data_IF_549605786697
#
_entry.id   IF_549605786697
#
_cell.length_a   1.000
_cell.length_b   1.000
_cell.length_c   1.000
_cell.angle_alpha   90.00
_cell.angle_beta   90.00
_cell.angle_gamma   90.00
#
_symmetry.space_group_name_H-M   'P 1'
#
loop_
_entity.id
_entity.type
_entity.pdbx_description
1 polymer ?
#
# COMPACT_ATOMS: atom_id res chain seq x y z
N UNK A 1 1.38 -18.67 -11.31
CA UNK A 1 0.75 -17.74 -10.19
C UNK A 1 -1.04 -19.02 -9.48
N UNK A 2 -1.63 -18.50 -10.59
CA UNK A 2 -2.89 -19.14 -10.74
C UNK A 2 -3.11 -20.34 -9.79
N UNK A 3 -2.65 -21.30 -10.20
CA UNK A 3 -2.31 -23.01 -9.89
C UNK A 3 -1.94 -22.73 -8.86
N UNK A 4 -0.39 -22.39 -8.31
CA UNK A 4 0.11 -22.32 -7.00
C UNK A 4 -1.31 -21.86 -5.65
N UNK A 5 -1.75 -20.53 -6.03
CA UNK A 5 -2.60 -20.03 -5.32
C UNK A 5 -3.62 -20.88 -5.10
N UNK A 6 -4.38 -21.40 -5.85
CA UNK A 6 -5.27 -22.92 -5.32
C UNK A 6 -4.91 -23.68 -4.12
N UNK A 7 -3.59 -23.76 -4.42
CA UNK A 7 -2.99 -25.34 -3.17
C UNK A 7 -2.83 -24.45 -2.03
N UNK A 8 -2.03 -23.20 -2.32
CA UNK A 8 -1.72 -22.64 -0.82
C UNK A 8 -2.55 -21.41 -0.14
N UNK A 9 -2.86 -21.08 -0.96
CA UNK A 9 -4.63 -19.84 0.01
C UNK A 9 -5.85 -20.00 -0.46
N UNK A 10 -6.42 -20.67 0.38
CA UNK A 10 -7.99 -20.62 0.62
C UNK A 10 -8.49 -19.24 -0.14
N UNK A 11 -9.94 -19.64 -1.31
CA UNK A 11 -10.15 -18.61 -1.63
C UNK A 11 -9.94 -18.16 -2.69
N UNK A 12 -10.62 -16.72 -3.28
CA UNK A 12 -10.45 -16.23 -4.43
C UNK A 12 -8.66 -15.89 -4.76
N UNK A 13 -8.20 -15.53 -6.09
CA UNK A 13 -6.59 -15.48 -6.53
C UNK A 13 -6.94 -13.80 -5.81
N UNK A 14 -8.05 -12.93 -6.42
CA UNK A 14 -7.66 -11.32 -5.89
C UNK A 14 -7.91 -11.34 -4.69
N UNK A 15 -7.07 -10.58 -4.11
CA UNK A 15 -8.27 -9.55 -2.86
C UNK A 15 -8.03 -8.74 -3.14
N UNK A 16 -9.28 -7.93 -2.70
CA UNK A 16 -10.23 -6.35 -3.29
C UNK A 16 -10.57 -5.49 -2.21
N UNK A 17 -9.51 -4.74 -1.80
CA UNK A 17 -9.77 -3.56 -0.22
C UNK A 17 -10.06 -2.56 -1.08
N UNK A 18 -11.65 -1.46 -0.51
CA UNK A 18 -11.44 0.04 -0.34
C UNK A 18 -10.11 1.00 -0.42
N UNK A 19 -9.77 1.57 -1.01
CA UNK A 19 -8.63 2.17 -0.44
C UNK A 19 -8.71 3.94 -0.70
N UNK A 20 -8.52 4.73 -0.15
CA UNK A 20 -8.19 6.38 -0.38
C UNK A 20 -7.70 6.88 -1.48
N UNK A 21 -8.34 7.54 -2.16
CA UNK A 21 -7.74 7.81 -3.79
C UNK A 21 -7.30 9.33 -3.47
N UNK A 22 -6.72 10.11 -4.47
CA UNK A 22 -7.04 11.48 -5.18
C UNK A 22 -8.33 11.79 -4.34
N UNK A 23 -8.26 13.01 -3.87
CA UNK A 23 -9.26 14.02 -3.34
C UNK A 23 -9.99 13.19 -2.35
N UNK A 24 -9.36 12.64 -1.87
CA UNK A 24 -10.41 11.62 -0.68
C UNK A 24 -11.28 10.54 -1.50
N UNK A 25 -11.18 10.74 -2.69
CA UNK A 25 -12.45 9.74 -3.16
C UNK A 25 -11.95 7.92 -2.82
N UNK A 26 -13.03 7.02 -2.77
CA UNK A 26 -12.50 5.71 -2.82
C UNK A 26 -12.59 5.04 -4.19
N UNK A 27 -11.63 3.92 -3.68
CA UNK A 27 -11.08 3.16 -4.72
C UNK A 27 -10.87 1.33 -4.70
N UNK A 28 -11.42 0.72 -5.96
CA UNK A 28 -11.02 -0.81 -4.90
C UNK A 28 -9.68 -1.31 -5.37
N UNK A 29 -8.57 -1.44 -4.52
CA UNK A 29 -7.38 -1.87 -5.28
C UNK A 29 -7.10 -3.15 -4.77
N UNK A 30 -6.50 -3.66 -5.95
CA UNK A 30 -6.92 -5.00 -6.20
C UNK A 30 -4.95 -5.11 -6.12
N UNK A 31 -4.92 -6.64 -5.29
CA UNK A 31 -3.84 -7.60 -4.65
C UNK A 31 -4.07 -9.25 -5.34
N UNK A 32 -2.72 -9.91 -4.90
CA UNK A 32 -3.00 -10.72 -5.05
C UNK A 32 -3.23 -11.41 -3.40
N UNK A 33 -3.81 -12.71 -3.48
CA UNK A 33 -4.54 -12.68 -2.17
C UNK A 33 -3.00 -13.69 -1.48
N UNK A 34 -2.94 -13.01 -0.14
CA UNK A 34 -1.33 -13.78 0.73
C UNK A 34 -1.60 -13.83 2.18
N UNK A 35 -3.16 -13.59 2.33
CA UNK A 35 -3.75 -14.13 3.83
C UNK A 35 -4.83 -14.50 3.71
N UNK A 36 -4.89 -15.43 4.65
CA UNK A 36 -6.47 -16.66 4.69
C UNK A 36 -7.69 -15.41 4.74
N UNK A 37 -8.78 -15.76 4.42
CA UNK A 37 -9.82 -15.16 4.40
C UNK A 37 -10.52 -14.92 5.70
N UNK A 38 -11.26 -14.44 6.14
CA UNK A 38 -11.88 -14.08 7.42
C UNK A 38 -13.23 -13.27 6.71
N UNK A 39 -14.40 -13.52 7.37
CA UNK A 39 -15.68 -13.30 6.98
C UNK A 39 -15.89 -11.41 7.23
N UNK A 40 -14.80 -11.10 8.05
CA UNK A 40 -14.87 -9.51 8.18
C UNK A 40 -13.73 -9.04 8.85
N UNK A 41 -13.42 -8.04 8.45
CA UNK A 41 -11.83 -7.25 8.78
C UNK A 41 -12.20 -6.38 10.24
N UNK A 42 -12.08 -7.11 10.87
CA UNK A 42 -12.20 -6.06 12.75
C UNK A 42 -11.50 -5.66 13.17
N UNK A 43 -10.11 -5.72 11.99
CA UNK A 43 -8.69 -4.57 12.78
C UNK A 43 -9.21 -3.32 12.64
N UNK A 44 -8.74 -2.58 13.76
CA UNK A 44 -8.78 -1.46 13.90
C UNK A 44 -7.64 -0.47 13.55
N UNK A 45 -7.20 1.23 13.33
CA UNK A 45 -6.38 1.56 12.62
C UNK A 45 -4.93 1.76 13.45
N UNK A 46 -4.88 1.28 14.39
CA UNK A 46 -3.93 1.19 15.43
C UNK A 46 -3.57 -0.05 15.96
N UNK A 47 -4.50 -0.91 15.40
CA UNK A 47 -4.13 -2.40 15.58
C UNK A 47 -2.84 -2.61 14.58
N UNK A 48 -2.03 -3.52 15.32
CA UNK A 48 -0.77 -4.64 13.98
C UNK A 48 -1.17 -5.41 13.24
N UNK A 49 -0.38 -5.74 12.08
CA UNK A 49 -0.83 -6.11 11.25
C UNK A 49 -1.38 -7.84 11.67
N UNK A 50 -2.51 -8.55 11.71
CA UNK A 50 -2.59 -9.95 11.65
C UNK A 50 -1.74 -10.79 10.93
N UNK A 51 0.07 -10.99 11.43
CA UNK A 51 0.94 -11.68 11.03
C UNK A 51 0.56 -13.12 10.30
N UNK A 52 -0.05 -13.78 11.60
CA UNK A 52 -0.48 -15.19 11.85
C UNK A 52 -1.21 -15.73 10.85
N UNK A 53 -1.83 -15.06 9.77
CA UNK A 53 -2.76 -15.12 8.89
C UNK A 53 -2.31 -15.06 7.27
N UNK A 54 -1.33 -14.51 7.50
CA UNK A 54 0.11 -14.62 6.16
C UNK A 54 0.49 -15.92 6.10
N UNK A 55 -0.08 -16.35 4.58
CA UNK A 55 0.23 -17.95 4.14
C UNK A 55 1.84 -17.68 3.54
N UNK A 56 2.63 -19.47 3.99
CA UNK A 56 3.65 -19.07 3.61
C UNK A 56 4.15 -18.94 2.25
N UNK A 57 3.03 -19.14 0.99
CA UNK A 57 3.34 -18.88 -0.13
C UNK A 57 2.96 -16.91 -0.15
N UNK A 58 2.05 -16.68 0.54
CA UNK A 58 1.71 -15.56 0.97
C UNK A 58 3.06 -14.29 1.31
N UNK A 59 3.54 -15.00 2.09
CA UNK A 59 5.50 -14.07 2.46
C UNK A 59 6.09 -14.34 1.72
N UNK A 60 6.15 -15.11 0.52
CA UNK A 60 7.12 -14.98 -0.57
C UNK A 60 6.44 -14.34 -1.55
N UNK A 61 5.48 -14.13 -2.08
CA UNK A 61 4.78 -13.06 -2.77
C UNK A 61 4.72 -11.38 -1.98
N UNK A 62 4.76 -11.07 -0.83
CA UNK A 62 4.71 -9.67 -0.16
C UNK A 62 6.65 -9.65 -0.38
N UNK A 63 7.38 -10.43 -0.42
CA UNK A 63 8.37 -9.78 0.28
C UNK A 63 9.62 -9.52 -1.48
N UNK A 64 8.59 -10.41 -2.67
CA UNK A 64 8.62 -9.65 -3.73
C UNK A 64 8.09 -9.04 -4.53
N UNK A 65 6.77 -8.29 -3.66
CA UNK A 65 5.97 -7.50 -4.11
C UNK A 65 5.51 -7.66 -5.15
N UNK A 66 5.17 -8.71 -5.68
CA UNK A 66 4.70 -9.45 -6.41
C UNK A 66 2.31 -9.40 -6.34
N UNK A 67 2.72 -9.94 -4.98
CA UNK A 67 1.50 -9.40 -4.70
C UNK A 67 0.58 -8.02 -4.92
N UNK A 68 1.41 -7.06 -5.28
CA UNK A 68 0.93 -5.77 -5.68
C UNK A 68 0.84 -5.75 -7.20
N UNK A 69 1.79 -6.34 -7.97
CA UNK A 69 0.92 -6.41 -9.53
C UNK A 69 0.14 -6.22 -9.54
N UNK A 70 -1.06 -6.33 -9.40
CA UNK A 70 -2.25 -6.51 -10.03
C UNK A 70 -3.30 -4.98 -9.59
N UNK A 71 -2.53 -4.16 -8.89
CA UNK A 71 -2.51 -2.51 -9.05
C UNK A 71 -2.12 -1.91 -10.36
N UNK A 72 -1.22 -2.50 -10.96
CA UNK A 72 -1.37 -1.72 -12.52
C UNK A 72 -2.82 -1.48 -13.37
N UNK A 73 -3.48 -2.74 -13.17
CA UNK A 73 -4.66 -2.55 -12.98
C UNK A 73 -5.77 -1.02 -13.10
N UNK A 74 -5.37 -0.73 -11.39
CA UNK A 74 -5.81 0.74 -10.94
C UNK A 74 -4.62 1.86 -11.52
N UNK A 75 -4.06 1.11 -12.06
CA UNK A 75 -2.95 2.62 -12.84
C UNK A 75 -3.07 2.70 -14.25
N UNK A 76 -4.07 1.57 -14.85
CA UNK A 76 -4.42 1.90 -16.05
C UNK A 76 -5.98 2.63 -16.15
N UNK A 77 -6.80 2.11 -14.90
CA UNK A 77 -8.43 2.89 -14.74
C UNK A 77 -8.04 4.43 -14.14
N UNK A 78 -6.38 4.88 -14.07
CA UNK A 78 -5.99 6.23 -13.90
C UNK A 78 -6.99 6.66 -12.05
N UNK A 79 -7.03 5.38 -11.61
CA UNK A 79 -7.10 5.51 -9.80
C UNK A 79 -6.10 5.64 -9.12
N UNK A 80 -4.75 4.94 -9.61
CA UNK A 80 -3.67 5.32 -9.07
C UNK A 80 -2.62 5.71 -10.23
N UNK A 81 -1.49 6.49 -9.37
CA UNK A 81 0.03 6.30 -10.20
C UNK A 81 1.01 4.94 -10.31
N UNK A 82 1.90 4.77 -10.98
CA UNK A 82 3.36 4.30 -10.67
C UNK A 82 4.01 5.23 -8.77
N UNK A 83 3.95 5.73 -9.02
CA UNK A 83 4.43 6.57 -8.25
C UNK A 83 3.95 7.47 -7.31
N UNK A 84 3.92 7.87 -6.50
CA UNK A 84 3.40 8.29 -5.11
C UNK A 84 2.67 8.07 -3.61
N UNK A 85 1.82 9.00 -3.06
CA UNK A 85 1.61 8.54 -1.47
C UNK A 85 0.80 7.06 -1.90
N UNK A 86 1.51 6.12 -0.71
CA UNK A 86 0.70 4.90 -0.79
C UNK A 86 -0.62 4.86 -0.04
N UNK A 87 -1.78 4.47 -0.44
CA UNK A 87 -3.20 4.79 -0.18
C UNK A 87 -3.43 3.50 1.16
N UNK A 88 -4.09 4.37 1.61
CA UNK A 88 -4.17 3.33 3.09
C UNK A 88 -5.23 2.89 2.95
N UNK A 89 -5.99 1.73 3.64
CA UNK A 89 -7.33 1.38 3.85
C UNK A 89 -8.00 2.60 3.85
N UNK A 90 -9.38 2.69 3.40
CA UNK A 90 -10.32 3.56 3.72
C UNK A 90 -11.10 3.92 5.09
N UNK A 91 -11.21 3.17 5.52
CA UNK A 91 -11.99 3.52 7.03
C UNK A 91 -10.87 3.90 8.05
N UNK A 92 -9.95 3.53 7.78
CA UNK A 92 -8.56 3.86 8.93
C UNK A 92 -8.41 4.86 8.44
N UNK A 93 -8.27 5.52 6.89
CA UNK A 93 -7.95 6.74 6.42
C UNK A 93 -8.98 8.00 6.54
N UNK A 94 -10.07 7.00 7.12
CA UNK A 94 -11.10 8.51 7.50
C UNK A 94 -10.78 8.46 8.95
N UNK A 95 -9.99 7.94 9.89
CA UNK A 95 -9.90 8.18 11.20
C UNK A 95 -8.48 9.28 11.05
N UNK A 96 -7.58 8.78 10.24
CA UNK A 96 -6.23 9.81 10.29
C UNK A 96 -7.00 10.56 9.19
N UNK A 97 -7.74 11.00 8.68
CA UNK A 97 -8.36 12.64 8.18
C UNK A 97 -8.87 13.43 9.78
N UNK A 98 -9.19 12.58 10.65
CA UNK A 98 -9.40 13.48 11.94
C UNK A 98 -8.46 13.86 12.67
N UNK A 99 -7.35 12.75 12.91
CA UNK A 99 -6.46 12.63 13.92
C UNK A 99 -5.16 12.75 13.26
N UNK A 100 -4.67 13.06 12.56
CA UNK A 100 -3.45 13.41 11.68
C UNK A 100 -3.89 14.54 10.73
N UNK A 101 -2.84 15.73 11.14
CA UNK A 101 -2.34 16.99 10.77
C UNK A 101 -1.67 17.02 9.54
N UNK A 102 -2.11 17.30 8.56
CA UNK A 102 -1.68 17.52 7.01
C UNK A 102 -1.60 15.94 6.77
N UNK A 103 -2.68 15.05 6.85
CA UNK A 103 -2.80 13.44 6.34
C UNK A 103 -3.51 14.13 4.90
N UNK A 104 -4.85 14.68 5.27
CA UNK A 104 -5.26 15.47 3.79
C UNK A 104 -4.51 15.72 2.31
N UNK A 105 -3.41 16.18 2.66
CA UNK A 105 -3.00 16.58 1.27
C UNK A 105 -2.03 15.98 0.70
N UNK A 106 -1.68 14.42 1.81
CA UNK A 106 -1.41 13.64 0.78
C UNK A 106 -2.13 12.69 -0.57
N UNK A 107 -3.56 12.99 -1.05
CA UNK A 107 -4.53 12.52 -1.34
C UNK A 107 -4.83 13.80 -2.54
N UNK A 108 -3.99 14.93 -2.64
CA UNK A 108 -3.99 15.81 -3.91
C UNK A 108 -3.69 15.40 -5.40
N UNK A 109 -2.42 14.74 -4.91
CA UNK A 109 -2.49 13.63 -6.01
C UNK A 109 -2.82 12.41 -6.05
N UNK A 110 -2.91 11.23 -7.28
CA UNK A 110 -3.25 9.81 -7.11
C UNK A 110 -2.04 9.17 -6.32
N UNK A 111 -2.59 8.31 -5.30
CA UNK A 111 -1.91 7.52 -4.73
C UNK A 111 -1.00 6.53 -5.77
N UNK A 112 0.24 6.31 -5.39
CA UNK A 112 0.86 5.07 -5.80
C UNK A 112 1.19 3.78 -5.34
N UNK A 113 1.98 3.13 -6.27
CA UNK A 113 2.24 1.56 -5.97
C UNK A 113 3.25 1.64 -5.44
N UNK A 114 4.26 2.60 -5.68
CA UNK A 114 5.25 2.91 -4.57
C UNK A 114 5.52 4.69 -4.74
N UNK A 115 6.42 5.04 -3.03
CA UNK A 115 6.43 6.67 -2.81
C UNK A 115 7.72 6.81 -1.77
N UNK A 116 8.02 7.78 -1.58
CA UNK A 116 9.20 8.24 -0.69
C UNK A 116 8.88 7.66 0.49
N UNK A 117 7.77 7.74 1.14
CA UNK A 117 7.89 7.04 2.58
C UNK A 117 7.58 5.70 2.78
N UNK A 118 7.44 5.28 1.71
CA UNK A 118 7.84 3.44 1.54
C UNK A 118 8.87 3.19 1.54
N UNK A 119 9.70 4.42 1.37
CA UNK A 119 11.44 4.04 0.80
C UNK A 119 11.76 4.56 2.50
N UNK A 120 11.92 5.40 2.77
CA UNK A 120 12.60 5.96 3.60
C UNK A 120 11.92 5.75 4.97
N UNK A 121 10.62 5.49 5.59
CA UNK A 121 10.14 4.85 6.51
C UNK A 121 9.34 3.35 6.56
N UNK A 122 9.41 2.66 5.83
CA UNK A 122 9.01 1.30 5.99
C UNK A 122 7.67 1.77 5.76
N UNK A 123 7.02 0.36 6.85
CA UNK A 123 5.89 0.19 7.43
C UNK A 123 5.40 1.28 8.51
N UNK A 124 4.20 1.90 8.66
CA UNK A 124 3.86 3.05 9.84
C UNK A 124 2.54 2.39 10.28
N UNK A 125 2.48 2.47 11.39
CA UNK A 125 1.34 2.30 11.87
C UNK A 125 0.94 2.73 13.45
N UNK A 126 -0.47 3.01 13.84
CA UNK A 126 -0.42 4.28 14.62
C UNK A 126 -0.15 5.93 14.52
N UNK A 127 -1.05 6.50 15.16
CA UNK A 127 -0.77 7.84 14.92
C UNK A 127 0.13 8.62 14.56
N UNK A 128 1.14 8.41 15.50
CA UNK A 128 2.26 9.11 15.11
C UNK A 128 3.42 8.66 13.75
N UNK A 129 3.32 7.28 13.74
CA UNK A 129 3.93 6.82 12.55
C UNK A 129 3.29 7.42 11.08
N UNK A 130 1.93 7.82 11.03
CA UNK A 130 1.21 8.07 10.25
C UNK A 130 1.37 9.88 9.67
N UNK A 131 1.55 9.94 11.03
CA UNK A 131 2.02 11.20 10.79
C UNK A 131 3.36 11.56 10.18
N UNK A 132 4.03 11.29 10.70
CA UNK A 132 5.93 10.82 10.13
C UNK A 132 5.36 10.56 8.36
N UNK A 133 4.84 9.59 8.02
CA UNK A 133 4.55 9.42 6.74
C UNK A 133 4.08 10.42 6.00
N UNK A 134 3.40 10.83 6.40
CA UNK A 134 2.07 12.17 6.24
C UNK A 134 2.91 13.42 5.55
N UNK A 135 4.20 13.64 6.56
CA UNK A 135 5.43 14.44 6.74
C UNK A 135 5.69 14.59 5.08
N UNK A 136 6.47 12.95 5.06
CA UNK A 136 7.32 12.39 4.04
C UNK A 136 6.38 12.82 2.87
N UNK A 137 5.29 12.48 2.53
CA UNK A 137 4.72 12.08 1.31
C UNK A 137 4.56 13.34 0.96
N UNK A 138 3.91 14.55 1.86
CA UNK A 138 3.63 16.18 1.68
C UNK A 138 4.76 16.79 1.20
N UNK A 139 6.34 16.31 1.66
CA UNK A 139 7.81 16.69 1.39
C UNK A 139 7.59 16.21 -0.16
N UNK A 140 7.01 15.10 -0.62
CA UNK A 140 7.51 14.70 -2.33
C UNK A 140 6.53 15.53 -2.93
N UNK A 141 5.39 15.54 -2.65
CA UNK A 141 4.24 16.62 -2.97
C UNK A 141 4.66 17.41 -3.62
N UNK A 142 5.20 18.24 -2.74
CA UNK A 142 5.86 20.15 -3.21
C UNK A 142 6.88 20.16 -3.96
N UNK A 143 7.98 18.81 -3.67
CA UNK A 143 9.43 18.37 -4.61
C UNK A 143 9.59 17.67 -5.67
N UNK A 144 8.01 17.28 -6.00
CA UNK A 144 8.13 16.31 -7.32
C UNK A 144 9.55 16.76 -8.36
N UNK A 145 10.10 15.72 -8.61
CA UNK A 145 10.94 15.99 -9.89
C UNK A 145 11.70 14.41 -10.27
N UNK A 146 12.01 14.78 -11.64
CA UNK A 146 12.59 13.50 -12.10
C UNK A 146 13.30 12.59 -11.38
N UNK A 147 14.82 13.36 -10.76
CA UNK A 147 15.17 12.94 -9.55
C UNK A 147 15.35 12.06 -8.26
N UNK A 148 14.13 12.61 -8.05
CA UNK A 148 13.30 11.53 -6.62
C UNK A 148 12.88 10.83 -7.49
N UNK A 149 11.87 11.09 -8.56
CA UNK A 149 11.45 9.59 -8.53
C UNK A 149 12.43 8.22 -9.59
N UNK A 150 13.25 9.29 -9.83
CA UNK A 150 14.23 7.54 -10.60
C UNK A 150 14.73 7.35 -9.23
N UNK A 151 15.14 7.67 -8.07
CA UNK A 151 15.71 7.70 -7.14
C UNK A 151 14.43 6.42 -5.88
N UNK A 152 13.24 6.90 -5.85
CA UNK A 152 12.02 6.04 -5.72
C UNK A 152 11.76 4.71 -6.34
N UNK A 153 11.79 4.67 -8.01
CA UNK A 153 12.12 3.39 -9.04
C UNK A 153 13.36 2.68 -8.27
N UNK A 154 14.47 3.00 -8.77
CA UNK A 154 15.75 2.45 -7.81
C UNK A 154 15.97 1.85 -6.54
N UNK A 155 15.21 2.41 -5.36
CA UNK A 155 15.36 1.80 -4.35
C UNK A 155 14.06 0.87 -4.08
N UNK A 156 13.33 1.07 -4.79
CA UNK A 156 12.01 -0.07 -5.35
C UNK A 156 12.37 -0.94 -5.52
N UNK A 157 13.32 -1.00 -6.42
CA UNK A 157 14.15 -2.37 -7.64
C UNK A 157 15.02 -3.26 -6.51
N UNK A 158 15.60 -2.39 -5.82
CA UNK A 158 16.67 -2.78 -4.86
C UNK A 158 16.00 -3.49 -3.95
N UNK A 159 14.98 -3.12 -3.13
CA UNK A 159 13.77 -3.68 -2.33
C UNK A 159 13.49 -5.13 -2.70
N UNK A 160 12.92 -5.28 -3.74
CA UNK A 160 12.54 -6.20 -4.99
C UNK A 160 12.95 -7.22 -4.72
N UNK A 161 14.71 -6.84 -5.43
CA UNK A 161 15.39 -8.43 -5.41
C UNK A 161 16.19 -8.59 -4.56
N UNK A 162 15.98 -7.31 -3.23
CA UNK A 162 16.57 -8.32 -1.63
C UNK A 162 15.77 -9.03 -1.30
N UNK A 163 14.42 -9.13 -1.60
CA UNK A 163 13.18 -9.98 -0.59
C UNK A 163 12.97 -8.60 0.35
N UNK A 164 13.18 -7.65 0.22
CA UNK A 164 12.99 -6.97 1.75
C UNK A 164 11.30 -6.47 1.70
N UNK A 165 10.52 -6.99 0.41
CA UNK A 165 9.20 -6.50 0.96
C UNK A 165 8.33 -7.13 2.24
N UNK A 166 7.27 -6.49 2.94
CA UNK A 166 6.71 -6.58 3.58
C UNK A 166 5.44 -7.40 3.21
#
# INVERSE_FOLDING_TARGET
>A
LLFVNYFFNSGSLFFIQDRMGKNCSVFSAFKFRTMLSVKEITRKYDDPIETNRITSFGKILRKSRIDELPQILNVLKGEMSLIGPRPDYYLHALEYLKNVKGYRERYTIRPGITGLSQIRLGYAEGLEATAKKASVDNYYIQNVNYIIELKIIGNTLITILRGLGK
#
